data_IF_080934605595
#
_entry.id   IF_080934605595
#
_cell.length_a   1.000
_cell.length_b   1.000
_cell.length_c   1.000
_cell.angle_alpha   90.00
_cell.angle_beta   90.00
_cell.angle_gamma   90.00
#
_symmetry.space_group_name_H-M   'P 1'
#
loop_
_entity.id
_entity.type
_entity.pdbx_description
1 polymer ?
#
# COMPACT_ATOMS: atom_id res chain seq x y z
N UNK A 1 32.78 33.86 33.13
CA UNK A 1 32.90 32.49 33.70
C UNK A 1 31.97 31.62 33.13
N UNK A 2 32.40 30.43 31.83
CA UNK A 2 31.30 29.69 31.23
C UNK A 2 30.62 28.62 32.10
N UNK A 3 29.15 28.80 32.72
CA UNK A 3 28.79 27.49 33.34
C UNK A 3 28.62 26.34 32.27
N UNK A 4 29.55 25.34 33.02
CA UNK A 4 29.74 24.15 32.71
C UNK A 4 28.75 23.28 32.36
N UNK A 5 28.09 22.55 31.32
CA UNK A 5 26.96 21.40 32.06
C UNK A 5 27.07 20.57 32.86
N UNK A 6 26.56 20.58 33.89
CA UNK A 6 26.24 19.14 34.61
C UNK A 6 26.36 17.89 34.66
N UNK A 7 27.43 17.31 34.64
CA UNK A 7 26.92 15.36 34.35
C UNK A 7 25.70 14.57 34.90
N UNK A 8 25.27 15.23 35.65
CA UNK A 8 23.76 15.08 36.45
C UNK A 8 22.00 15.56 36.02
N UNK A 9 22.79 16.76 35.15
CA UNK A 9 21.70 17.35 33.83
C UNK A 9 21.82 16.35 32.65
N UNK A 10 23.21 15.58 32.45
CA UNK A 10 23.23 15.10 31.16
C UNK A 10 22.67 13.64 31.32
N UNK A 11 22.99 12.80 32.84
CA UNK A 11 22.37 11.73 33.03
C UNK A 11 20.62 11.69 33.45
N UNK A 12 20.21 12.82 33.87
CA UNK A 12 18.73 12.87 33.90
C UNK A 12 18.17 12.83 32.08
N UNK A 13 18.67 13.63 31.54
CA UNK A 13 18.28 13.74 29.62
C UNK A 13 18.06 12.06 29.10
N UNK A 14 19.23 11.83 29.32
CA UNK A 14 19.08 10.58 28.83
C UNK A 14 17.87 9.27 29.20
N UNK A 15 17.91 9.62 30.68
CA UNK A 15 16.69 8.57 31.06
C UNK A 15 15.66 9.03 30.89
N UNK A 16 15.33 10.30 30.87
CA UNK A 16 14.27 10.74 29.87
C UNK A 16 13.42 10.58 28.78
N UNK A 17 14.84 10.56 27.92
CA UNK A 17 14.98 10.52 26.53
C UNK A 17 14.56 8.74 26.58
N UNK A 18 15.07 8.09 27.27
CA UNK A 18 15.36 6.40 27.62
C UNK A 18 13.41 6.01 27.64
N UNK A 19 13.35 6.20 28.38
CA UNK A 19 11.29 6.43 29.01
C UNK A 19 10.37 6.65 27.54
N UNK A 20 10.79 7.87 27.56
CA UNK A 20 10.08 8.27 25.79
C UNK A 20 10.41 7.69 25.07
N UNK A 21 11.42 7.31 24.44
CA UNK A 21 11.48 6.50 23.39
C UNK A 21 11.18 4.92 23.08
N UNK A 22 10.99 3.95 25.00
CA UNK A 22 10.59 2.98 25.15
C UNK A 22 9.24 2.69 25.31
N UNK A 23 8.04 3.94 25.17
CA UNK A 23 6.68 4.19 24.92
C UNK A 23 6.35 4.29 23.62
N UNK A 24 7.46 5.44 22.81
CA UNK A 24 6.81 6.32 21.53
C UNK A 24 7.04 4.90 20.29
N UNK A 25 8.33 4.08 20.44
CA UNK A 25 9.13 3.74 19.59
C UNK A 25 7.80 2.58 18.98
N UNK A 26 6.85 1.64 19.99
CA UNK A 26 5.74 0.64 19.33
C UNK A 26 4.79 1.15 18.94
N UNK A 27 4.65 2.19 18.91
CA UNK A 27 3.11 2.57 18.75
C UNK A 27 3.14 3.61 17.52
N UNK A 28 4.87 4.27 17.42
CA UNK A 28 4.81 4.55 15.88
C UNK A 28 5.10 3.54 14.92
N UNK A 29 5.65 2.20 15.26
CA UNK A 29 5.56 1.14 13.98
C UNK A 29 4.55 1.07 13.60
N UNK A 30 3.50 0.54 14.79
CA UNK A 30 1.68 0.75 14.17
C UNK A 30 1.06 1.24 13.71
N UNK A 31 1.08 2.85 14.41
CA UNK A 31 0.83 3.71 13.23
C UNK A 31 1.93 3.99 11.54
N UNK A 32 2.45 3.09 11.52
CA UNK A 32 3.05 3.10 10.22
C UNK A 32 2.61 2.27 9.00
N UNK A 33 2.40 0.92 9.98
CA UNK A 33 1.78 0.08 9.20
C UNK A 33 0.32 0.24 8.85
N UNK A 34 -0.79 1.05 10.01
CA UNK A 34 -2.11 1.27 9.49
C UNK A 34 -1.80 2.41 8.27
N UNK A 35 -1.07 3.30 8.20
CA UNK A 35 -0.73 4.46 7.07
C UNK A 35 -0.31 3.94 6.01
N UNK A 36 0.33 2.42 5.95
CA UNK A 36 0.36 1.84 4.40
C UNK A 36 -0.85 1.43 4.25
N UNK A 37 -1.69 0.58 5.08
CA UNK A 37 -2.82 -0.06 4.72
C UNK A 37 -3.78 0.98 4.36
N UNK A 38 -3.60 2.48 4.74
CA UNK A 38 -4.99 3.62 4.38
C UNK A 38 -4.66 4.04 3.12
N UNK A 39 -2.88 3.77 2.82
CA UNK A 39 -2.93 4.60 1.57
C UNK A 39 -2.91 3.39 0.31
N UNK A 40 -2.79 2.12 0.92
CA UNK A 40 -3.16 0.79 -0.18
C UNK A 40 -4.49 1.16 -0.51
N UNK A 41 -5.33 1.39 0.40
CA UNK A 41 -6.81 2.01 0.02
C UNK A 41 -7.33 2.56 -0.94
N UNK A 42 -6.60 3.78 -0.95
CA UNK A 42 -6.20 4.75 -1.89
C UNK A 42 -5.96 4.76 -3.19
N UNK A 43 -4.92 3.76 -3.56
CA UNK A 43 -4.00 3.38 -4.30
C UNK A 43 -5.21 2.29 -5.22
N UNK A 44 -5.75 1.35 -4.10
CA UNK A 44 -6.55 0.09 -4.95
C UNK A 44 -8.04 0.94 -5.67
N UNK A 45 -8.08 2.07 -4.76
CA UNK A 45 -9.33 2.64 -5.57
C UNK A 45 -9.29 3.15 -6.98
N UNK A 46 -8.19 3.84 -7.22
CA UNK A 46 -7.04 4.18 -8.22
C UNK A 46 -7.17 3.12 -9.19
N UNK A 47 -6.87 2.19 -9.11
CA UNK A 47 -7.03 0.42 -9.82
C UNK A 47 -8.12 -0.02 -10.22
N UNK A 48 -9.15 0.14 -9.02
CA UNK A 48 -10.15 -0.09 -9.12
C UNK A 48 -11.11 0.35 -10.80
N UNK A 49 -10.99 2.13 -10.34
CA UNK A 49 -11.53 2.95 -11.62
C UNK A 49 -10.66 2.98 -12.40
N UNK A 50 -9.62 2.20 -12.72
CA UNK A 50 -9.12 2.15 -14.35
C UNK A 50 -9.52 0.87 -14.72
N UNK A 51 -9.92 -0.25 -13.78
CA UNK A 51 -10.46 -1.38 -14.58
C UNK A 51 -11.88 -1.09 -14.84
N UNK A 52 -12.70 -0.51 -14.13
CA UNK A 52 -14.21 0.01 -14.73
C UNK A 52 -14.01 0.93 -16.29
N UNK A 53 -13.34 1.70 -16.51
CA UNK A 53 -12.73 2.89 -17.21
C UNK A 53 -12.91 1.71 -18.10
N UNK A 54 -11.65 0.95 -18.40
CA UNK A 54 -11.25 -0.21 -19.23
C UNK A 54 -12.56 -1.05 -19.96
N UNK A 55 -13.45 -1.43 -18.91
CA UNK A 55 -14.30 -1.99 -19.16
C UNK A 55 -15.44 -1.69 -19.87
N UNK A 56 -15.63 -0.42 -19.34
CA UNK A 56 -16.98 0.43 -20.15
C UNK A 56 -16.24 1.12 -21.47
N UNK A 57 -14.87 1.68 -21.95
CA UNK A 57 -14.31 1.50 -23.15
C UNK A 57 -14.81 0.47 -24.16
N UNK A 58 -14.35 -0.67 -23.27
CA UNK A 58 -14.85 -2.14 -24.22
C UNK A 58 -16.10 -2.28 -24.45
N UNK A 59 -17.00 -2.10 -23.68
CA UNK A 59 -18.46 -1.85 -24.21
C UNK A 59 -19.29 -1.18 -24.99
N UNK A 60 -18.27 0.38 -24.67
CA UNK A 60 -18.37 1.37 -26.00
C UNK A 60 -17.94 1.19 -27.57
N UNK A 61 -16.51 -0.10 -27.16
CA UNK A 61 -16.29 -0.13 -28.91
C UNK A 61 -16.97 -1.19 -29.62
N UNK A 62 -18.36 -1.53 -29.05
CA UNK A 62 -18.94 -2.58 -29.58
C UNK A 62 -18.04 -4.10 -29.79
N UNK A 63 -17.25 -4.11 -28.75
CA UNK A 63 -16.92 -5.23 -28.39
C UNK A 63 -17.35 -5.82 -27.07
N UNK A 64 -17.83 -7.06 -26.96
CA UNK A 64 -18.31 -7.03 -25.44
C UNK A 64 -17.89 -7.35 -24.01
N UNK A 65 -18.48 -6.97 -23.13
CA UNK A 65 -18.23 -5.79 -22.39
C UNK A 65 -17.15 -7.04 -21.19
N UNK A 66 -16.08 -7.17 -21.51
CA UNK A 66 -15.22 -7.95 -21.04
C UNK A 66 -14.13 -7.35 -20.19
N UNK A 67 -14.07 -7.98 -19.12
CA UNK A 67 -12.76 -7.37 -18.03
C UNK A 67 -11.54 -7.62 -18.39
N UNK A 68 -10.78 -6.38 -17.99
CA UNK A 68 -9.22 -6.37 -18.68
C UNK A 68 -8.69 -7.71 -18.10
N UNK A 69 -7.79 -8.19 -18.91
CA UNK A 69 -7.35 -9.76 -18.68
C UNK A 69 -5.96 -9.05 -17.96
N UNK A 70 -5.61 -8.17 -17.93
CA UNK A 70 -4.09 -7.68 -17.42
C UNK A 70 -4.86 -6.12 -16.40
N UNK A 71 -4.07 -5.44 -15.52
CA UNK A 71 -3.98 -4.27 -15.11
C UNK A 71 -2.65 -3.53 -15.66
N UNK A 72 -2.31 -2.62 -16.66
CA UNK A 72 -1.57 -2.13 -17.57
C UNK A 72 -1.19 -0.56 -17.12
N UNK A 73 -0.06 -0.12 -17.38
CA UNK A 73 0.61 1.07 -16.41
C UNK A 73 -0.20 2.53 -17.54
N UNK A 74 -0.53 2.09 -19.06
CA UNK A 74 -1.34 2.67 -19.97
C UNK A 74 -2.97 3.03 -19.62
N UNK A 75 -3.41 2.15 -18.54
CA UNK A 75 -4.64 2.64 -17.69
C UNK A 75 -4.92 3.47 -17.13
N UNK A 76 -3.68 3.97 -16.99
CA UNK A 76 -3.63 4.96 -15.89
C UNK A 76 -3.01 6.62 -16.47
N UNK A 77 -3.32 7.42 -15.91
CA UNK A 77 -3.52 9.17 -17.12
C UNK A 77 -1.35 9.38 -17.00
N UNK A 78 -1.28 9.10 -16.01
CA UNK A 78 0.28 9.08 -15.77
C UNK A 78 1.35 7.60 -16.60
N UNK A 79 0.51 7.06 -17.02
CA UNK A 79 0.84 5.88 -17.42
C UNK A 79 2.11 5.25 -16.65
N UNK A 80 1.69 5.02 -14.85
CA UNK A 80 2.02 4.19 -14.45
C UNK A 80 0.90 3.40 -13.21
N UNK A 81 1.76 2.74 -12.85
CA UNK A 81 0.33 1.59 -11.68
C UNK A 81 0.76 1.89 -10.53
N UNK A 82 -0.53 2.37 -9.81
CA UNK A 82 0.09 3.01 -8.78
C UNK A 82 0.71 2.10 -7.45
N UNK A 83 1.97 2.59 -6.78
CA UNK A 83 2.49 1.87 -5.80
C UNK A 83 1.89 1.12 -4.98
N UNK A 84 1.63 0.29 -4.51
CA UNK A 84 1.68 -1.18 -3.65
C UNK A 84 2.50 -0.59 -1.78
N UNK A 85 1.98 0.35 -1.42
CA UNK A 85 3.05 0.90 0.04
C UNK A 85 3.47 -0.33 0.64
N UNK A 86 2.60 -1.27 1.00
CA UNK A 86 3.38 -2.60 2.11
C UNK A 86 4.50 -3.02 1.37
N UNK A 87 4.66 -3.35 0.18
CA UNK A 87 5.82 -3.70 -0.43
C UNK A 87 6.33 -3.18 -1.37
N UNK A 88 6.42 -2.02 -1.47
CA UNK A 88 6.69 -0.97 -2.10
C UNK A 88 6.88 -1.11 -3.80
N UNK A 89 5.84 -1.93 -3.97
CA UNK A 89 6.05 -2.68 -5.55
C UNK A 89 4.77 -2.12 -6.63
N UNK A 90 5.14 -2.20 -8.02
CA UNK A 90 3.83 -1.74 -8.76
C UNK A 90 3.36 -2.92 -9.41
N UNK A 91 4.07 -4.30 -9.05
CA UNK A 91 4.25 -5.22 -10.00
C UNK A 91 2.09 -5.35 -9.83
N UNK A 92 1.92 -6.25 -10.97
CA UNK A 92 0.17 -6.77 -10.90
C UNK A 92 0.84 -8.15 -11.27
N UNK A 93 0.19 -8.88 -10.45
CA UNK A 93 -0.13 -10.45 -10.66
C UNK A 93 -1.39 -10.85 -10.81
N UNK A 94 -1.60 -11.06 -12.04
CA UNK A 94 -3.15 -12.28 -12.88
C UNK A 94 -2.83 -12.84 -12.17
N UNK A 95 -4.41 -13.62 -11.31
CA UNK A 95 -4.58 -15.14 -11.81
C UNK A 95 -6.41 -14.88 -10.98
N UNK A 96 -6.69 -15.83 -10.40
CA UNK A 96 -8.19 -16.24 -9.83
C UNK A 96 -8.38 -16.33 -8.03
N UNK A 97 -9.06 -15.59 -8.10
CA UNK A 97 -8.95 -15.88 -6.19
C UNK A 97 -8.25 -14.74 -5.47
N UNK A 98 -8.34 -14.81 -4.21
CA UNK A 98 -7.27 -13.96 -3.05
C UNK A 98 -5.81 -14.56 -2.82
N UNK A 99 -5.20 -13.54 -3.09
CA UNK A 99 -3.72 -13.90 -2.46
C UNK A 99 -3.62 -15.03 -2.14
N UNK A 100 -2.64 -15.84 -1.89
CA UNK A 100 -2.38 -17.43 -1.26
C UNK A 100 -1.54 -17.37 -1.06
N UNK A 101 -0.34 -16.68 -0.80
CA UNK A 101 1.21 -16.68 -0.50
C UNK A 101 1.86 -14.39 0.39
N UNK A 102 2.02 -14.69 0.74
CA UNK A 102 3.40 -13.32 0.48
C UNK A 102 3.87 -12.56 -0.46
N UNK A 103 3.35 -12.42 -1.36
CA UNK A 103 4.00 -11.48 -2.72
C UNK A 103 4.21 -10.41 -2.40
N UNK A 104 5.04 -9.12 -3.50
CA UNK A 104 4.85 -8.16 -3.20
C UNK A 104 4.05 -7.77 -4.60
N UNK A 105 3.28 -6.37 -4.48
CA UNK A 105 2.27 -5.57 -5.32
C UNK A 105 0.94 -6.16 -5.32
N UNK A 106 0.54 -5.69 -6.30
CA UNK A 106 -0.83 -5.86 -6.58
C UNK A 106 -1.05 -7.61 -6.70
N UNK A 107 -1.97 -7.98 -6.78
CA UNK A 107 -3.30 -8.84 -7.14
C UNK A 107 -4.24 -8.64 -8.04
N UNK A 108 -4.70 -9.32 -9.31
CA UNK A 108 -5.66 -8.82 -10.26
C UNK A 108 -6.34 -10.04 -10.43
N UNK A 109 -7.52 -9.95 -9.64
CA UNK A 109 -8.40 -11.35 -10.02
C UNK A 109 -9.28 -10.91 -11.21
N UNK A 110 -8.49 -11.60 -12.76
CA UNK A 110 -9.46 -11.11 -14.30
C UNK A 110 -11.06 -11.44 -14.28
N UNK A 111 -11.49 -12.88 -13.73
CA UNK A 111 -12.54 -13.23 -13.21
C UNK A 111 -13.73 -12.66 -12.83
N UNK A 112 -13.22 -11.69 -11.91
CA UNK A 112 -14.67 -10.71 -11.85
C UNK A 112 -13.86 -9.62 -11.20
N UNK A 113 -12.74 -9.10 -11.85
CA UNK A 113 -12.11 -7.57 -11.58
C UNK A 113 -11.94 -7.29 -10.53
N UNK A 114 -11.49 -7.93 -9.43
CA UNK A 114 -11.09 -7.72 -7.85
C UNK A 114 -9.95 -7.41 -8.03
N UNK A 115 -9.02 -6.38 -7.01
CA UNK A 115 -7.82 -6.35 -6.93
C UNK A 115 -8.18 -6.47 -5.26
N UNK A 116 -6.62 -6.82 -5.29
CA UNK A 116 -6.01 -6.59 -4.11
C UNK A 116 -4.94 -6.53 -3.79
N UNK A 117 -4.54 -6.40 -2.15
CA UNK A 117 -2.40 -6.25 -2.11
C UNK A 117 -2.46 -7.55 -1.93
N UNK A 118 -1.23 -8.23 -2.91
CA UNK A 118 -0.90 -9.65 -3.22
C UNK A 118 0.46 -10.22 -1.94
N UNK A 119 -0.50 -9.86 -0.73
CA UNK A 119 -0.05 -11.05 0.35
C UNK A 119 -1.47 -11.51 1.12
N UNK A 120 -1.51 -12.24 1.58
CA UNK A 120 -2.57 -12.74 2.32
C UNK A 120 -2.46 -12.24 3.84
N UNK A 121 -1.60 -12.07 4.32
CA UNK A 121 -1.89 -10.94 5.49
C UNK A 121 -2.93 -9.74 5.29
N UNK A 122 -3.13 -9.21 4.06
CA UNK A 122 -3.60 -8.08 3.75
C UNK A 122 -4.49 -8.30 2.92
N UNK A 123 -4.60 -9.47 1.67
CA UNK A 123 -5.90 -9.55 1.25
C UNK A 123 -7.17 -9.31 1.26
N UNK A 124 -7.74 -9.25 3.31
CA UNK A 124 -9.12 -8.56 3.32
C UNK A 124 -9.61 -6.99 3.80
N UNK A 125 -8.24 -6.30 3.12
CA UNK A 125 -8.53 -5.05 3.06
C UNK A 125 -8.72 -3.92 1.98
#
# INVERSE_FOLDING_TARGET
MRKGFTLIELIMVIVILGILAATALPRFVNLSDQAKLAASRGSLGAIRAAVAIQYAENAANNVSPLLPVSVEAVMFADGQIPIEPISDSRVVTVGTGEPTGSNSGWKYDSSNGRVYINDVNYSSY
#
